data_IF_086689214608
#
_entry.id   IF_086689214608
#
_cell.length_a   1.000
_cell.length_b   1.000
_cell.length_c   1.000
_cell.angle_alpha   90.00
_cell.angle_beta   90.00
_cell.angle_gamma   90.00
#
_symmetry.space_group_name_H-M   'P 1'
#
loop_
_entity.id
_entity.type
_entity.pdbx_description
1 polymer ?
#
# COMPACT_ATOMS: atom_id res chain seq x y z
N UNK A 1 52.52 25.29 14.08
CA UNK A 1 54.26 24.94 14.23
C UNK A 1 55.28 26.22 14.48
N UNK A 2 55.07 27.03 13.99
CA UNK A 2 55.72 28.02 13.66
C UNK A 2 55.33 29.19 14.95
N UNK A 3 54.16 29.22 15.83
CA UNK A 3 53.30 29.55 16.74
C UNK A 3 53.64 28.73 17.83
N UNK A 4 53.50 27.02 17.44
CA UNK A 4 53.95 26.22 18.56
C UNK A 4 55.14 26.50 19.21
N UNK A 5 56.16 26.63 18.01
CA UNK A 5 57.75 26.45 18.47
C UNK A 5 58.09 27.70 18.82
N UNK A 6 57.51 28.68 18.58
CA UNK A 6 57.71 29.75 19.43
C UNK A 6 57.63 30.21 20.43
N UNK A 7 56.20 29.68 21.08
CA UNK A 7 55.68 29.29 22.32
C UNK A 7 56.78 28.29 23.60
N UNK A 8 56.80 27.05 23.07
CA UNK A 8 57.83 26.71 23.34
C UNK A 8 59.21 26.59 24.20
N UNK A 9 59.72 27.76 22.95
CA UNK A 9 61.37 28.73 22.89
C UNK A 9 60.80 29.99 24.06
N UNK A 10 59.57 30.51 23.83
CA UNK A 10 59.50 31.39 24.54
C UNK A 10 59.36 30.89 26.54
N UNK A 11 58.59 29.82 26.76
CA UNK A 11 58.99 29.02 27.79
C UNK A 11 60.12 28.83 28.21
N UNK A 12 60.43 28.04 27.21
CA UNK A 12 62.47 27.79 27.82
C UNK A 12 63.15 28.94 27.85
N UNK A 13 62.64 30.17 27.62
CA UNK A 13 63.46 30.96 27.93
C UNK A 13 63.61 32.02 29.13
N UNK A 14 61.49 31.79 29.49
CA UNK A 14 61.19 32.04 30.44
C UNK A 14 61.91 31.90 31.67
N UNK A 15 61.73 30.48 31.62
CA UNK A 15 62.16 29.54 32.75
C UNK A 15 62.86 29.42 32.95
N UNK A 16 64.39 29.75 32.23
CA UNK A 16 65.73 30.30 32.26
C UNK A 16 65.78 31.50 32.95
N UNK A 17 65.09 32.56 32.71
CA UNK A 17 64.96 33.80 33.40
C UNK A 17 63.93 34.16 34.16
N UNK A 18 63.49 33.03 35.35
CA UNK A 18 62.54 33.14 36.24
C UNK A 18 62.55 33.34 37.75
N UNK A 19 64.12 32.33 38.27
CA UNK A 19 65.01 32.60 39.27
C UNK A 19 65.99 33.99 39.00
N UNK A 20 66.32 35.34 38.58
CA UNK A 20 66.82 36.04 38.21
C UNK A 20 66.10 37.34 38.89
N UNK A 21 66.73 38.22 39.97
CA UNK A 21 66.31 39.33 40.53
C UNK A 21 66.30 40.30 39.08
N UNK A 22 67.12 40.73 39.02
CA UNK A 22 67.29 42.02 38.32
C UNK A 22 67.63 42.06 37.43
N UNK A 23 66.82 43.21 36.58
CA UNK A 23 66.22 43.04 34.82
C UNK A 23 67.77 43.29 34.18
N UNK A 24 69.13 43.88 34.46
CA UNK A 24 70.68 43.80 34.41
C UNK A 24 70.86 41.89 33.84
N UNK A 25 70.59 41.79 35.07
CA UNK A 25 71.16 40.02 35.10
C UNK A 25 70.45 39.07 34.18
N UNK A 26 69.02 39.40 33.71
CA UNK A 26 68.03 38.55 33.16
C UNK A 26 69.31 39.19 31.69
N UNK A 27 68.80 40.16 31.26
CA UNK A 27 69.65 41.00 30.08
C UNK A 27 70.68 39.79 29.84
N UNK A 28 71.53 40.35 30.35
CA UNK A 28 72.91 39.15 30.70
C UNK A 28 72.82 37.58 30.00
N UNK A 29 72.11 37.00 30.79
CA UNK A 29 71.59 36.15 30.71
C UNK A 29 70.91 34.80 29.59
N UNK A 30 70.00 36.29 28.94
CA UNK A 30 69.21 35.97 27.44
C UNK A 30 70.16 36.32 26.53
N UNK A 31 70.95 36.81 26.40
CA UNK A 31 72.29 37.28 25.39
C UNK A 31 73.43 36.22 25.49
N UNK A 32 73.73 35.43 26.76
CA UNK A 32 74.52 34.34 26.44
C UNK A 32 73.61 32.78 26.42
N UNK A 33 72.75 32.96 26.22
CA UNK A 33 71.79 32.03 25.50
C UNK A 33 71.24 32.24 24.19
N UNK A 34 70.98 33.49 23.51
CA UNK A 34 71.35 33.21 22.51
C UNK A 34 72.34 33.22 21.47
N UNK A 35 73.29 33.39 22.42
CA UNK A 35 74.93 33.46 22.04
C UNK A 35 75.37 31.90 21.73
N UNK A 36 74.88 30.57 22.90
CA UNK A 36 75.07 29.60 22.87
C UNK A 36 74.07 29.01 21.90
N UNK A 37 73.10 29.50 21.30
CA UNK A 37 72.23 28.76 20.10
C UNK A 37 72.88 28.57 19.05
N UNK A 38 73.76 29.19 18.32
CA UNK A 38 74.59 29.55 17.51
C UNK A 38 73.90 29.58 15.98
N UNK A 39 73.59 29.23 15.03
CA UNK A 39 73.19 29.48 13.91
C UNK A 39 71.29 29.58 14.35
N UNK A 40 70.89 30.37 14.65
CA UNK A 40 69.20 30.82 14.81
C UNK A 40 68.68 30.09 13.82
N UNK A 41 68.90 30.39 12.26
CA UNK A 41 68.43 30.24 11.01
C UNK A 41 68.10 28.40 11.44
N UNK A 42 69.50 27.51 11.67
CA UNK A 42 69.53 26.39 11.10
C UNK A 42 68.70 25.82 12.61
N UNK A 43 68.92 26.36 13.63
CA UNK A 43 67.97 25.84 15.00
C UNK A 43 66.15 26.09 14.72
N UNK A 44 66.11 26.78 13.92
CA UNK A 44 65.03 26.92 14.30
C UNK A 44 64.49 26.23 12.26
N UNK A 45 64.74 25.72 11.82
CA UNK A 45 64.73 24.39 10.85
C UNK A 45 64.57 22.91 11.26
N UNK A 46 65.45 23.19 12.69
CA UNK A 46 65.75 21.55 13.44
C UNK A 46 64.50 21.58 14.02
N UNK A 47 63.96 22.63 14.67
CA UNK A 47 63.07 22.35 15.93
C UNK A 47 61.45 22.59 14.99
N UNK A 48 61.41 22.75 14.19
CA UNK A 48 60.28 23.08 13.10
C UNK A 48 60.19 21.28 12.52
N UNK A 49 61.22 20.80 12.27
CA UNK A 49 61.31 19.70 11.44
C UNK A 49 61.30 18.46 12.55
N UNK A 50 61.38 18.55 14.03
CA UNK A 50 61.09 17.87 15.18
C UNK A 50 59.73 18.13 15.74
N UNK A 51 59.69 19.30 16.00
CA UNK A 51 58.19 19.18 16.03
C UNK A 51 56.90 18.66 15.17
N UNK A 52 57.48 18.68 13.93
CA UNK A 52 56.27 18.01 12.81
C UNK A 52 56.44 16.37 12.78
N UNK A 53 57.69 16.15 13.38
CA UNK A 53 57.63 14.61 13.37
C UNK A 53 57.04 14.12 14.85
N UNK A 54 56.91 15.00 15.74
CA UNK A 54 56.33 14.61 16.89
C UNK A 54 54.99 14.98 17.03
N UNK A 55 54.28 15.24 15.57
CA UNK A 55 53.00 15.61 15.64
C UNK A 55 51.94 14.39 16.22
N UNK A 56 51.16 14.69 16.92
CA UNK A 56 50.27 12.86 17.55
C UNK A 56 49.82 12.29 16.42
N UNK A 57 49.50 10.99 16.30
CA UNK A 57 48.84 11.02 14.88
C UNK A 57 47.58 10.33 15.00
N UNK A 58 47.15 10.44 15.95
CA UNK A 58 45.61 10.96 16.06
C UNK A 58 45.17 12.22 15.33
N UNK A 59 45.43 13.50 14.96
CA UNK A 59 45.56 14.68 14.23
C UNK A 59 44.76 14.58 12.66
N UNK A 60 46.09 13.05 12.34
CA UNK A 60 46.33 12.46 10.58
C UNK A 60 44.91 11.77 11.13
N UNK A 61 45.17 10.78 11.35
CA UNK A 61 43.45 9.54 11.91
C UNK A 61 42.16 10.84 11.68
N UNK A 62 42.17 11.93 12.36
CA UNK A 62 40.63 12.76 12.62
C UNK A 62 40.77 13.25 11.38
N UNK A 63 41.31 14.00 10.47
CA UNK A 63 41.26 14.31 9.33
C UNK A 63 40.56 13.15 8.16
N UNK A 64 41.75 12.27 8.39
CA UNK A 64 41.41 11.28 7.31
C UNK A 64 39.84 10.58 8.06
N UNK A 65 39.47 10.78 9.12
CA UNK A 65 38.37 10.18 9.54
C UNK A 65 36.93 11.12 8.60
N UNK A 66 36.97 12.48 8.95
CA UNK A 66 36.48 13.58 8.18
C UNK A 66 35.91 13.49 6.64
N UNK A 67 37.49 13.49 6.54
CA UNK A 67 37.08 12.83 4.90
C UNK A 67 36.64 12.26 4.12
N UNK A 68 36.74 10.76 4.93
CA UNK A 68 35.86 9.99 4.29
C UNK A 68 34.16 9.73 4.96
N UNK A 69 34.13 10.18 6.43
CA UNK A 69 32.46 11.04 6.10
C UNK A 69 32.58 11.86 5.09
N UNK A 70 32.90 12.98 4.44
CA UNK A 70 33.04 13.11 3.71
C UNK A 70 32.79 13.10 2.25
N UNK A 71 33.06 12.11 2.19
CA UNK A 71 33.14 11.31 0.80
C UNK A 71 32.00 10.81 0.82
N UNK A 72 31.74 9.73 1.97
CA UNK A 72 30.17 8.91 2.32
C UNK A 72 29.29 9.47 2.23
N UNK A 73 28.99 10.90 2.71
CA UNK A 73 27.99 12.16 2.56
C UNK A 73 27.82 12.22 0.83
N UNK A 74 29.09 12.51 0.28
CA UNK A 74 28.73 13.10 -1.18
C UNK A 74 28.28 12.06 -1.64
N UNK A 75 28.47 10.51 -2.04
CA UNK A 75 28.38 9.45 -2.58
C UNK A 75 26.59 9.05 -1.90
N UNK A 76 26.35 9.79 -0.78
CA UNK A 76 24.95 9.20 -0.60
C UNK A 76 24.00 10.39 -0.94
N UNK A 77 24.04 11.66 -0.84
CA UNK A 77 23.76 13.12 -1.79
C UNK A 77 23.63 12.33 -3.42
N UNK A 78 24.41 11.84 -4.08
CA UNK A 78 24.75 11.44 -5.46
C UNK A 78 23.51 10.80 -5.41
N UNK A 79 23.76 9.07 -4.71
CA UNK A 79 23.21 8.18 -4.70
C UNK A 79 21.55 8.58 -4.17
N UNK A 80 21.24 9.81 -3.34
CA UNK A 80 19.56 10.02 -3.00
C UNK A 80 19.23 11.02 -4.55
N UNK A 81 20.37 11.31 -4.95
CA UNK A 81 19.32 12.44 -6.39
C UNK A 81 19.03 11.41 -7.25
N UNK A 82 19.70 10.73 -7.75
CA UNK A 82 20.09 9.41 -8.40
C UNK A 82 18.99 8.72 -8.41
N UNK A 83 18.59 8.29 -7.15
CA UNK A 83 16.66 7.42 -6.19
C UNK A 83 15.56 8.11 -7.12
N UNK A 84 15.50 9.59 -6.59
CA UNK A 84 14.55 10.24 -6.35
C UNK A 84 14.48 11.16 -7.89
N UNK A 85 15.26 10.70 -8.66
CA UNK A 85 15.06 10.91 -10.09
C UNK A 85 15.16 9.76 -11.28
N UNK A 86 15.45 8.61 -10.59
CA UNK A 86 15.47 7.38 -11.13
C UNK A 86 13.26 7.27 -11.67
N UNK A 87 13.02 7.03 -12.89
CA UNK A 87 12.04 6.52 -12.98
C UNK A 87 12.06 5.42 -12.84
N UNK A 88 11.05 4.50 -12.26
CA UNK A 88 10.90 3.06 -12.04
C UNK A 88 10.66 3.05 -13.36
N UNK A 89 11.36 1.86 -14.21
CA UNK A 89 11.15 0.97 -15.10
C UNK A 89 10.21 -0.41 -14.93
N UNK A 90 8.72 -0.58 -15.29
CA UNK A 90 8.51 -1.53 -14.88
C UNK A 90 8.88 -2.33 -16.05
N UNK A 91 9.66 -3.52 -15.70
CA UNK A 91 10.08 -4.49 -16.88
C UNK A 91 9.39 -5.80 -17.48
N UNK A 92 8.07 -5.90 -16.24
CA UNK A 92 6.87 -7.01 -16.20
C UNK A 92 5.76 -6.51 -16.23
N UNK A 93 5.34 -7.05 -17.54
CA UNK A 93 3.42 -6.89 -17.45
C UNK A 93 2.97 -7.51 -16.70
N UNK A 94 2.71 -6.45 -15.13
CA UNK A 94 2.38 -7.22 -14.11
C UNK A 94 0.19 -7.71 -14.43
N UNK A 95 0.02 -7.03 -15.70
CA UNK A 95 -1.35 -6.90 -15.67
C UNK A 95 -1.68 -8.40 -16.87
N UNK A 96 -0.63 -8.12 -17.57
CA UNK A 96 -0.97 -9.15 -18.33
C UNK A 96 -1.00 -10.50 -17.65
N UNK A 97 0.53 -10.20 -16.68
CA UNK A 97 0.83 -11.79 -15.63
C UNK A 97 -0.63 -12.05 -14.40
N UNK A 98 -1.01 -10.99 -14.00
CA UNK A 98 -2.51 -11.37 -13.13
C UNK A 98 -3.40 -12.03 -14.28
N UNK A 99 -3.71 -11.70 -15.32
CA UNK A 99 -4.78 -12.12 -16.73
C UNK A 99 -4.43 -13.55 -16.56
N UNK A 100 -2.64 -13.43 -17.03
CA UNK A 100 -2.61 -15.25 -16.93
C UNK A 100 -2.84 -16.18 -15.55
N UNK A 101 -2.99 -15.70 -14.29
CA UNK A 101 -2.70 -16.59 -13.15
C UNK A 101 -4.48 -16.71 -12.90
N UNK A 102 -4.78 -15.93 -12.72
CA UNK A 102 -6.49 -15.15 -12.89
C UNK A 102 -7.34 -16.57 -13.60
N UNK A 103 -6.61 -16.84 -14.54
CA UNK A 103 -7.74 -17.52 -15.78
C UNK A 103 -7.61 -19.28 -15.00
N UNK A 104 -8.58 -19.91 -14.84
CA UNK A 104 -8.71 -21.28 -14.91
C UNK A 104 -7.91 -21.99 -15.74
N UNK A 105 -7.62 -23.11 -15.86
CA UNK A 105 -7.58 -23.79 -17.38
C UNK A 105 -9.11 -24.68 -17.30
N UNK A 106 -9.77 -24.11 -18.12
CA UNK A 106 -11.32 -24.43 -18.26
C UNK A 106 -11.11 -23.27 -19.65
N UNK A 107 -12.28 -24.16 -20.31
CA UNK A 107 -13.19 -23.69 -21.91
C UNK A 107 -13.62 -21.98 -21.48
N UNK A 108 -14.20 -20.98 -22.11
CA UNK A 108 -14.22 -19.98 -21.89
C UNK A 108 -16.30 -19.83 -21.61
N UNK A 109 -16.67 -21.12 -22.34
CA UNK A 109 -18.01 -21.16 -21.95
C UNK A 109 -18.43 -21.49 -20.55
N UNK A 110 -17.21 -21.89 -19.80
CA UNK A 110 -17.45 -21.94 -18.67
C UNK A 110 -17.35 -20.90 -17.31
N UNK A 111 -17.30 -20.19 -18.16
CA UNK A 111 -17.05 -18.35 -17.43
C UNK A 111 -17.99 -17.66 -17.08
N UNK A 112 -18.55 -17.57 -15.88
CA UNK A 112 -19.65 -16.92 -15.67
C UNK A 112 -19.48 -15.23 -15.96
N UNK A 113 -18.36 -14.52 -15.82
CA UNK A 113 -18.03 -13.72 -16.30
C UNK A 113 -18.73 -12.01 -17.34
N UNK A 114 -18.95 -13.14 -18.46
CA UNK A 114 -20.02 -12.50 -19.48
C UNK A 114 -20.94 -12.25 -19.61
N UNK A 115 -21.96 -13.12 -18.27
CA UNK A 115 -23.41 -13.06 -18.11
C UNK A 115 -23.44 -12.43 -16.92
N UNK A 116 -22.29 -12.03 -16.04
CA UNK A 116 -22.43 -11.00 -15.43
C UNK A 116 -22.34 -9.84 -15.74
N UNK A 117 -21.36 -9.75 -16.30
CA UNK A 117 -21.12 -8.11 -17.15
C UNK A 117 -22.12 -7.87 -17.76
N UNK A 118 -23.10 -8.62 -18.51
CA UNK A 118 -23.98 -8.34 -19.63
C UNK A 118 -25.11 -7.76 -18.33
N UNK A 119 -25.19 -8.27 -17.42
CA UNK A 119 -26.48 -8.10 -16.19
C UNK A 119 -25.87 -6.78 -15.13
N UNK A 120 -24.87 -6.88 -15.05
CA UNK A 120 -24.12 -5.87 -14.72
C UNK A 120 -24.66 -4.18 -15.53
N UNK A 121 -24.11 -3.97 -16.94
CA UNK A 121 -24.21 -2.88 -17.41
C UNK A 121 -25.73 -2.52 -17.83
N UNK A 122 -26.76 -3.74 -17.75
CA UNK A 122 -27.87 -3.51 -17.99
C UNK A 122 -28.86 -2.53 -16.66
N UNK A 123 -27.86 -2.78 -15.72
CA UNK A 123 -28.08 -2.33 -14.14
C UNK A 123 -27.65 -1.54 -14.16
N UNK A 124 -26.82 -0.75 -14.87
CA UNK A 124 -26.16 0.62 -14.45
C UNK A 124 -27.52 1.89 -14.87
N UNK A 125 -28.30 1.74 -15.20
CA UNK A 125 -29.82 2.47 -15.65
C UNK A 125 -30.80 2.83 -14.22
N UNK A 126 -30.56 2.23 -13.89
CA UNK A 126 -31.30 2.55 -12.61
C UNK A 126 -31.71 3.23 -11.80
N UNK A 127 -33.49 3.93 -11.58
CA UNK A 127 -33.70 4.94 -11.04
C UNK A 127 -33.81 4.70 -9.28
N UNK A 128 -32.70 6.06 -8.64
CA UNK A 128 -31.73 5.81 -7.43
C UNK A 128 -33.08 5.69 -6.26
N UNK A 129 -34.64 5.69 -6.35
CA UNK A 129 -35.25 5.47 -5.52
C UNK A 129 -35.25 4.05 -5.11
N UNK A 130 -35.25 2.80 -6.50
CA UNK A 130 -35.22 1.52 -6.84
C UNK A 130 -34.11 1.19 -5.85
N UNK A 131 -32.73 1.67 -5.86
CA UNK A 131 -31.85 1.45 -5.70
C UNK A 131 -31.37 1.48 -4.03
N UNK A 132 -32.21 2.63 -2.90
CA UNK A 132 -32.56 2.70 -2.18
C UNK A 132 -33.75 1.95 -1.28
N UNK A 133 -34.32 1.42 -2.39
CA UNK A 133 -35.31 0.59 -2.01
C UNK A 133 -35.02 -0.96 -1.52
N UNK A 134 -34.00 -1.03 -2.78
CA UNK A 134 -33.18 -2.05 -3.01
C UNK A 134 -32.10 -2.78 -1.94
N UNK A 135 -32.06 -1.64 -1.17
CA UNK A 135 -31.25 -1.75 0.32
C UNK A 135 -32.15 -1.88 1.48
N UNK A 136 -32.89 -1.30 1.55
CA UNK A 136 -34.09 -1.52 2.53
C UNK A 136 -34.71 -3.14 3.09
N UNK A 137 -34.35 -3.14 4.09
CA UNK A 137 -34.80 -4.71 4.48
C UNK A 137 -36.29 -4.72 4.22
N UNK A 138 -36.72 -6.17 3.90
CA UNK A 138 -37.79 -6.47 3.10
C UNK A 138 -38.71 -6.32 4.37
N UNK A 139 -38.59 -6.36 5.67
CA UNK A 139 -40.01 -6.00 6.83
C UNK A 139 -40.00 -4.52 6.68
N UNK A 140 -38.70 -3.72 6.63
CA UNK A 140 -39.16 -2.22 6.66
C UNK A 140 -39.44 -1.29 6.26
N UNK A 141 -40.01 -2.26 4.23
CA UNK A 141 -40.41 -2.07 3.73
C UNK A 141 -42.13 -1.73 3.67
N UNK A 142 -43.04 -0.49 3.10
CA UNK A 142 -44.05 -0.37 3.09
C UNK A 142 -44.94 -0.84 2.40
N UNK A 143 -46.45 -0.97 2.83
CA UNK A 143 -47.17 -1.74 1.92
C UNK A 143 -47.25 -1.37 0.43
N UNK A 144 -46.71 0.14 -0.45
CA UNK A 144 -47.03 0.71 -0.78
C UNK A 144 -45.16 0.30 -1.63
N UNK A 145 -44.34 0.39 -0.94
CA UNK A 145 -43.06 0.10 -1.71
C UNK A 145 -43.21 -1.52 -2.20
N UNK A 146 -43.37 -2.76 -2.08
CA UNK A 146 -43.69 -3.81 -2.44
C UNK A 146 -44.07 -3.99 -3.11
N UNK A 147 -45.47 -3.29 -3.63
CA UNK A 147 -45.91 -3.29 -5.29
C UNK A 147 -44.89 -2.51 -6.76
N UNK A 148 -44.69 -1.60 -5.84
CA UNK A 148 -43.32 -1.30 -6.82
C UNK A 148 -42.16 -1.94 -7.10
N UNK A 149 -41.43 -2.46 -6.20
CA UNK A 149 -40.46 -3.24 -6.34
C UNK A 149 -40.52 -4.41 -7.05
N UNK A 150 -41.84 -5.29 -6.98
CA UNK A 150 -42.28 -6.43 -7.45
C UNK A 150 -42.56 -6.25 -9.04
N UNK A 151 -43.44 -5.13 -9.15
CA UNK A 151 -43.40 -4.39 -11.24
C UNK A 151 -41.87 -4.60 -11.69
N UNK A 152 -40.84 -3.95 -11.07
CA UNK A 152 -39.41 -3.21 -11.38
C UNK A 152 -38.69 -4.97 -11.50
N UNK A 153 -38.83 -5.36 -10.51
CA UNK A 153 -38.76 -7.29 -10.70
C UNK A 153 -39.21 -7.79 -12.01
N UNK A 154 -40.68 -7.68 -12.07
CA UNK A 154 -41.16 -8.32 -13.17
C UNK A 154 -40.41 -7.87 -14.72
N UNK A 155 -40.44 -6.32 -14.80
CA UNK A 155 -40.48 -5.39 -16.21
C UNK A 155 -38.43 -6.10 -16.06
N UNK A 156 -38.11 -6.61 -14.83
CA UNK A 156 -36.44 -6.50 -15.29
C UNK A 156 -35.84 -7.94 -15.37
N UNK A 157 -36.73 -8.68 -15.37
CA UNK A 157 -36.75 -10.44 -15.17
C UNK A 157 -35.81 -11.11 -16.00
N UNK A 158 -35.09 -10.33 -17.46
CA UNK A 158 -34.09 -11.09 -17.51
C UNK A 158 -32.74 -10.91 -17.70
N UNK A 159 -32.83 -9.62 -16.61
CA UNK A 159 -31.38 -8.89 -16.09
C UNK A 159 -31.00 -10.10 -15.41
N UNK A 160 -32.05 -10.53 -14.17
CA UNK A 160 -31.78 -11.29 -12.84
C UNK A 160 -31.59 -13.02 -14.00
N UNK A 161 -32.39 -13.49 -14.80
CA UNK A 161 -31.89 -14.57 -15.57
C UNK A 161 -30.61 -14.53 -16.13
N UNK A 162 -29.68 -13.83 -16.38
CA UNK A 162 -28.72 -13.59 -16.66
C UNK A 162 -27.58 -13.68 -15.66
N UNK A 163 -27.76 -13.12 -14.73
CA UNK A 163 -27.48 -13.45 -12.90
C UNK A 163 -27.18 -15.27 -12.56
N UNK A 164 -28.36 -15.53 -13.04
CA UNK A 164 -28.77 -16.56 -12.46
C UNK A 164 -28.05 -17.77 -13.38
N UNK A 165 -28.14 -17.85 -14.72
CA UNK A 165 -27.57 -18.32 -16.02
C UNK A 165 -26.16 -17.98 -15.21
N UNK A 166 -25.28 -16.84 -15.10
CA UNK A 166 -23.87 -17.02 -14.39
C UNK A 166 -23.37 -17.70 -13.40
N UNK A 167 -24.58 -18.06 -12.65
CA UNK A 167 -24.20 -18.60 -11.09
C UNK A 167 -24.39 -20.44 -11.28
N UNK A 168 -24.83 -20.67 -12.68
CA UNK A 168 -24.74 -22.09 -12.72
C UNK A 168 -23.08 -22.58 -13.55
N UNK A 169 -22.48 -21.43 -14.18
CA UNK A 169 -20.85 -21.34 -14.42
C UNK A 169 -20.39 -22.38 -13.55
N UNK A 170 -19.11 -22.60 -13.51
CA UNK A 170 -18.26 -23.88 -12.32
C UNK A 170 -17.48 -22.29 -12.21
N UNK A 171 -17.20 -21.54 -12.48
CA UNK A 171 -15.54 -20.37 -12.71
C UNK A 171 -16.28 -19.27 -13.14
N UNK A 172 -15.68 -17.91 -12.19
CA UNK A 172 -15.53 -16.92 -12.69
C UNK A 172 -14.08 -16.36 -12.80
N UNK A 173 -13.82 -15.46 -13.90
CA UNK A 173 -12.84 -14.60 -14.04
C UNK A 173 -12.83 -13.53 -14.94
N UNK A 174 -12.23 -12.33 -14.53
CA UNK A 174 -12.23 -11.36 -15.65
C UNK A 174 -11.21 -11.22 -15.88
N UNK A 175 -11.15 -10.04 -16.73
CA UNK A 175 -10.07 -9.56 -17.60
C UNK A 175 -9.82 -8.22 -16.82
N UNK A 176 -8.38 -8.28 -16.08
CA UNK A 176 -8.29 -6.43 -15.43
C UNK A 176 -7.49 -6.12 -16.51
N UNK A 177 -8.06 -4.87 -16.71
CA UNK A 177 -7.68 -3.42 -17.08
C UNK A 177 -7.15 -2.64 -16.79
N UNK A 178 -5.89 -1.33 -16.61
CA UNK A 178 -5.11 -0.26 -16.52
C UNK A 178 -6.26 0.96 -16.31
N UNK A 179 -6.66 1.51 -15.36
CA UNK A 179 -7.74 2.52 -15.48
C UNK A 179 -7.06 4.13 -15.44
N UNK A 180 -7.82 5.31 -15.62
CA UNK A 180 -6.94 6.39 -15.50
C UNK A 180 -5.83 6.76 -15.59
N UNK A 181 -5.13 7.21 -16.40
CA UNK A 181 -4.00 7.60 -16.69
C UNK A 181 -2.64 6.74 -15.67
N UNK A 182 -2.81 6.25 -14.63
CA UNK A 182 -1.86 6.08 -13.76
C UNK A 182 -1.27 4.07 -14.18
N UNK A 183 0.09 4.14 -14.32
CA UNK A 183 -0.06 3.01 -14.67
C UNK A 183 0.76 1.90 -13.34
N UNK A 184 0.15 1.08 -13.73
CA UNK A 184 0.59 -0.68 -12.94
C UNK A 184 -0.70 -1.13 -12.11
N UNK A 185 -0.62 -2.64 -11.15
CA UNK A 185 -1.42 -2.47 -10.39
C UNK A 185 -2.53 -2.01 -9.84
N UNK A 186 -1.90 -0.95 -9.62
CA UNK A 186 -2.74 0.22 -8.36
C UNK A 186 -3.96 0.77 -9.45
N UNK A 187 -3.94 1.34 -10.49
CA UNK A 187 -4.50 1.77 -11.27
C UNK A 187 -5.92 0.67 -11.98
N UNK A 188 -5.92 -0.92 -11.70
CA UNK A 188 -6.40 -1.49 -12.61
C UNK A 188 -8.30 -1.54 -11.98
N UNK A 189 -9.24 -1.26 -13.23
CA UNK A 189 -10.66 -1.29 -13.10
C UNK A 189 -11.40 -2.20 -12.11
N UNK A 190 -12.25 -1.93 -11.58
CA UNK A 190 -13.03 -2.99 -11.11
C UNK A 190 -15.03 -2.20 -11.57
N UNK A 191 -15.51 -2.13 -12.87
CA UNK A 191 -16.07 -1.49 -12.83
C UNK A 191 -17.65 -1.64 -12.29
N UNK A 192 -17.67 -3.09 -12.30
CA UNK A 192 -19.14 -4.13 -11.67
C UNK A 192 -19.58 -4.24 -10.54
N UNK A 193 -18.26 -3.88 -9.62
CA UNK A 193 -18.14 -4.60 -8.12
C UNK A 193 -19.90 -3.91 -7.72
N UNK A 194 -19.93 -2.71 -7.79
CA UNK A 194 -21.23 -1.79 -6.91
C UNK A 194 -22.75 -2.83 -7.69
N UNK A 195 -22.38 -3.44 -8.98
CA UNK A 195 -24.20 -3.78 -9.45
C UNK A 195 -23.79 -5.12 -9.17
N UNK A 196 -23.26 -6.04 -8.85
CA UNK A 196 -23.03 -7.40 -8.69
C UNK A 196 -23.96 -7.30 -7.01
N UNK A 197 -23.42 -6.58 -6.54
CA UNK A 197 -24.08 -6.34 -4.72
C UNK A 197 -25.23 -5.91 -5.02
N UNK A 198 -25.82 -4.86 -5.87
CA UNK A 198 -27.01 -4.31 -6.45
C UNK A 198 -28.16 -5.62 -7.09
N UNK A 199 -27.42 -6.33 -7.95
CA UNK A 199 -27.99 -7.34 -8.06
C UNK A 199 -28.41 -8.33 -6.97
N UNK A 200 -27.35 -8.75 -6.01
CA UNK A 200 -27.88 -9.43 -4.88
C UNK A 200 -28.91 -9.33 -4.35
N UNK A 201 -29.09 -8.07 -3.79
CA UNK A 201 -30.09 -7.36 -3.42
C UNK A 201 -31.48 -7.40 -3.82
N UNK A 202 -31.57 -7.26 -5.53
CA UNK A 202 -32.64 -7.58 -6.26
C UNK A 202 -32.76 -9.36 -6.03
N UNK A 203 -32.06 -9.95 -6.55
CA UNK A 203 -32.71 -11.40 -6.20
C UNK A 203 -32.98 -11.85 -4.88
N UNK A 204 -32.31 -10.91 -3.29
CA UNK A 204 -33.11 -11.31 -2.45
C UNK A 204 -34.21 -10.66 -1.77
N UNK A 205 -34.72 -9.41 -2.86
CA UNK A 205 -35.78 -9.21 -2.61
C UNK A 205 -37.07 -9.93 -3.70
N UNK A 206 -36.29 -10.71 -4.71
CA UNK A 206 -37.46 -11.66 -5.20
C UNK A 206 -37.50 -13.23 -4.65
N UNK A 207 -36.39 -13.26 -3.99
CA UNK A 207 -37.22 -14.28 -2.69
C UNK A 207 -37.89 -14.33 -1.57
N UNK A 208 -37.73 -13.00 -1.39
CA UNK A 208 -38.43 -13.06 -0.47
C UNK A 208 -40.55 -12.96 -0.65
N UNK A 209 -40.06 -11.81 -1.59
CA UNK A 209 -41.70 -11.80 -2.54
C UNK A 209 -42.13 -13.20 -2.61
N UNK A 210 -41.39 -14.34 -3.48
CA UNK A 210 -41.70 -15.63 -3.06
C UNK A 210 -41.76 -15.86 -2.00
N UNK A 211 -41.18 -16.19 -1.18
CA UNK A 211 -41.86 -16.67 0.30
C UNK A 211 -42.87 -16.14 0.62
N UNK A 212 -43.14 -14.69 0.46
CA UNK A 212 -44.86 -14.21 0.96
C UNK A 212 -45.93 -14.99 0.06
N UNK A 213 -45.50 -15.41 -0.87
CA UNK A 213 -46.53 -16.39 -1.88
C UNK A 213 -46.11 -17.26 -1.78
N UNK A 214 -45.83 -18.27 -0.66
CA UNK A 214 -45.58 -19.69 -0.53
C UNK A 214 -44.60 -20.37 -1.26
N UNK A 215 -43.99 -19.66 -2.39
CA UNK A 215 -43.19 -20.05 -3.81
C UNK A 215 -41.92 -20.56 -3.01
N UNK A 216 -41.41 -21.19 -2.09
CA UNK A 216 -40.20 -21.59 -1.20
C UNK A 216 -39.53 -21.92 -2.07
N UNK A 217 -39.39 -23.08 -3.13
CA UNK A 217 -38.90 -23.73 -3.50
C UNK A 217 -37.98 -22.36 -4.71
N UNK A 218 -38.88 -21.89 -5.18
CA UNK A 218 -38.20 -20.39 -6.36
C UNK A 218 -37.65 -19.19 -5.46
N UNK A 219 -38.23 -18.90 -4.03
CA UNK A 219 -37.29 -18.31 -2.89
C UNK A 219 -36.05 -18.82 -3.22
N UNK A 220 -35.52 -20.31 -2.69
CA UNK A 220 -34.55 -20.54 -1.69
C UNK A 220 -33.31 -20.93 -2.93
N UNK A 221 -33.69 -21.15 -4.67
CA UNK A 221 -33.43 -20.76 -5.70
C UNK A 221 -32.41 -19.76 -5.84
N UNK A 222 -33.60 -18.31 -5.86
CA UNK A 222 -32.57 -17.23 -5.98
C UNK A 222 -31.46 -17.00 -4.81
N UNK A 223 -31.92 -17.34 -3.65
CA UNK A 223 -30.79 -16.92 -2.39
C UNK A 223 -29.68 -17.73 -2.89
N UNK A 224 -29.81 -19.25 -3.29
CA UNK A 224 -28.52 -19.49 -3.63
C UNK A 224 -27.84 -19.10 -4.95
N UNK A 225 -28.59 -18.65 -5.86
CA UNK A 225 -27.74 -18.11 -6.66
C UNK A 225 -27.13 -17.03 -6.37
N UNK A 226 -28.03 -16.36 -5.55
CA UNK A 226 -26.84 -15.13 -4.99
C UNK A 226 -25.60 -15.54 -4.42
N UNK A 227 -26.13 -16.92 -3.45
CA UNK A 227 -25.19 -17.41 -2.78
C UNK A 227 -23.86 -17.76 -2.90
N UNK A 228 -24.10 -18.30 -4.71
CA UNK A 228 -22.96 -18.66 -5.88
C UNK A 228 -22.52 -17.92 -6.30
N UNK A 229 -22.95 -16.72 -6.73
CA UNK A 229 -22.66 -14.93 -7.33
C UNK A 229 -21.20 -14.64 -5.55
N UNK A 230 -21.74 -14.81 -4.55
CA UNK A 230 -20.51 -14.35 -3.67
C UNK A 230 -19.76 -14.86 -3.87
N UNK A 231 -19.84 -16.42 -4.26
CA UNK A 231 -18.68 -17.19 -3.83
C UNK A 231 -17.64 -16.99 -4.95
N UNK A 232 -18.02 -16.55 -6.14
CA UNK A 232 -17.46 -16.20 -7.44
C UNK A 232 -16.50 -15.04 -7.32
N UNK A 233 -16.77 -14.12 -6.46
CA UNK A 233 -15.92 -13.13 -6.05
C UNK A 233 -15.09 -12.96 -4.90
N UNK A 234 -15.13 -14.40 -3.82
CA UNK A 234 -14.30 -14.45 -3.05
C UNK A 234 -13.26 -15.40 -3.27
N UNK A 235 -13.41 -16.19 -4.50
CA UNK A 235 -12.19 -16.72 -4.89
C UNK A 235 -11.50 -15.54 -5.62
N UNK A 236 -11.37 -14.46 -5.86
CA UNK A 236 -10.40 -13.23 -6.68
C UNK A 236 -9.43 -12.68 -5.81
N UNK A 237 -8.35 -12.16 -6.40
CA UNK A 237 -7.53 -11.97 -6.10
C UNK A 237 -7.14 -10.57 -5.48
N UNK A 238 -8.50 -9.61 -5.77
CA UNK A 238 -8.03 -8.38 -5.00
C UNK A 238 -9.27 -8.64 -3.90
N UNK A 239 -8.77 -7.94 -2.61
CA UNK A 239 -9.88 -7.79 -1.24
C UNK A 239 -11.26 -7.06 -1.58
N UNK A 240 -10.72 -6.34 -2.42
CA UNK A 240 -12.48 -5.18 -2.44
C UNK A 240 -13.73 -6.92 -2.86
N UNK A 241 -13.19 -7.25 -3.87
CA UNK A 241 -13.66 -8.50 -4.74
C UNK A 241 -14.50 -9.41 -3.24
N UNK A 242 -13.43 -10.02 -2.98
CA UNK A 242 -13.65 -10.90 -1.60
C UNK A 242 -15.06 -10.48 -0.77
N UNK A 243 -14.59 -8.75 -0.41
CA UNK A 243 -15.32 -7.61 0.75
C UNK A 243 -16.89 -7.87 -0.02
N UNK A 244 -16.88 -7.93 -0.98
CA UNK A 244 -18.34 -7.85 -2.30
C UNK A 244 -18.78 -8.82 -1.87
N UNK A 245 -18.44 -9.99 -2.38
CA UNK A 245 -18.60 -11.12 -2.13
C UNK A 245 -19.04 -11.79 -0.85
N UNK A 246 -18.63 -11.32 0.45
CA UNK A 246 -18.63 -12.16 1.83
C UNK A 246 -20.02 -10.92 2.23
N UNK A 247 -19.88 -10.12 1.70
CA UNK A 247 -21.21 -9.06 2.13
C UNK A 247 -22.41 -9.94 1.21
N UNK A 248 -22.61 -10.26 -0.20
CA UNK A 248 -23.40 -10.89 -1.06
C UNK A 248 -23.72 -11.68 0.20
N UNK A 249 -22.82 -12.62 0.57
CA UNK A 249 -22.86 -14.15 1.37
C UNK A 249 -23.86 -13.94 3.08
N UNK A 250 -23.42 -12.99 3.62
CA UNK A 250 -24.39 -11.94 4.66
C UNK A 250 -25.93 -11.42 4.19
N UNK A 251 -25.42 -11.33 3.26
CA UNK A 251 -26.80 -10.69 3.00
C UNK A 251 -28.31 -11.41 2.96
N UNK A 252 -27.68 -12.88 2.13
CA UNK A 252 -28.27 -14.25 1.35
C UNK A 252 -28.63 -14.84 2.73
N UNK A 253 -27.26 -14.86 3.64
CA UNK A 253 -27.75 -16.09 4.90
C UNK A 253 -28.54 -15.67 5.66
N UNK A 254 -28.95 -13.74 6.11
CA UNK A 254 -29.55 -13.18 7.24
C UNK A 254 -31.42 -13.42 6.43
N UNK A 255 -31.50 -13.19 4.78
CA UNK A 255 -32.69 -13.56 4.05
C UNK A 255 -33.12 -14.75 4.32
N UNK A 256 -32.60 -15.73 4.59
CA UNK A 256 -32.40 -17.21 4.88
C UNK A 256 -33.23 -17.06 6.03
N UNK A 257 -32.50 -16.89 7.01
CA UNK A 257 -33.13 -17.33 8.37
C UNK A 257 -34.19 -16.37 8.65
N UNK A 258 -34.73 -15.25 7.97
CA UNK A 258 -35.57 -14.67 7.77
C UNK A 258 -36.65 -15.17 7.63
N UNK A 259 -36.91 -15.98 6.52
CA UNK A 259 -37.43 -16.43 5.83
C UNK A 259 -37.79 -17.95 6.47
N UNK A 260 -37.56 -18.58 7.21
CA UNK A 260 -37.10 -19.69 8.17
C UNK A 260 -38.16 -19.42 9.34
N UNK A 261 -38.01 -17.98 9.76
CA UNK A 261 -38.23 -17.56 11.24
C UNK A 261 -40.03 -17.04 11.27
N UNK A 262 -39.83 -16.64 9.71
CA UNK A 262 -41.28 -15.64 10.00
C UNK A 262 -42.32 -17.26 9.13
N UNK A 263 -41.79 -18.15 8.25
CA UNK A 263 -42.73 -18.76 7.84
C UNK A 263 -42.87 -20.20 8.37
N UNK A 264 -43.90 -20.76 8.74
CA UNK A 264 -43.60 -22.46 8.90
C UNK A 264 -43.69 -23.21 7.92
N UNK A 265 -42.11 -23.59 7.42
CA UNK A 265 -41.83 -24.61 6.31
C UNK A 265 -41.50 -25.43 7.24
N UNK A 266 -42.58 -26.41 6.20
CA UNK A 266 -42.56 -27.93 6.57
C UNK A 266 -41.59 -28.46 6.37
N UNK A 267 -40.68 -29.41 7.06
CA UNK A 267 -39.32 -29.73 6.65
C UNK A 267 -39.65 -30.62 5.54
N UNK A 268 -40.76 -31.44 5.50
CA UNK A 268 -41.06 -32.73 4.96
C UNK A 268 -40.66 -31.68 3.22
N UNK A 269 -41.28 -30.87 2.69
CA UNK A 269 -40.91 -30.32 1.18
C UNK A 269 -39.71 -29.80 1.14
N UNK A 270 -38.69 -29.48 2.16
CA UNK A 270 -37.63 -29.33 1.85
C UNK A 270 -36.40 -31.21 1.98
N UNK A 271 -36.92 -31.51 1.91
CA UNK A 271 -35.67 -33.19 1.81
C UNK A 271 -35.96 -34.02 0.44
N UNK A 272 -36.96 -33.45 -0.29
CA UNK A 272 -37.25 -33.80 -1.69
C UNK A 272 -35.87 -33.39 -2.69
#
# INVERSE_FOLDING_TARGET
VRLDVQAELSAHFEDELKDLATDEEKAQKAQQLIAGFGDVKLLAVLLRRAKKRCRPLWRTMVARTFQTIGVLILCFIIYTAWFLTGKPVVTVDYIAELNRIVRPTADDSQNAAPLYHKAAKAYEELPDDIVILLHTRYKQATAEQKPLINKWLADNKEILDLVIAGTQKPYYWQKYEEGGGVEGMMSILMPHLTEFQRLAYALRWRAQLHAEQGRYEEAFDDLKSCYRLGRHLKDRPFLIEQLVGFSIERTVTEALLHIFCEHEIDLVRLTK
#
